data_IF_528674266116
#
_entry.id   IF_528674266116
#
_cell.length_a   1.000
_cell.length_b   1.000
_cell.length_c   1.000
_cell.angle_alpha   90.00
_cell.angle_beta   90.00
_cell.angle_gamma   90.00
#
_symmetry.space_group_name_H-M   'P 1'
#
loop_
_entity.id
_entity.type
_entity.pdbx_description
1 polymer ?
#
# COMPACT_ATOMS: atom_id res chain seq x y z
N UNK A 1 25.69 -0.51 -11.51
CA UNK A 1 24.82 0.30 -10.25
C UNK A 1 24.06 -0.90 -9.87
N UNK A 2 24.41 -1.68 -8.65
CA UNK A 2 24.05 -2.91 -7.85
C UNK A 2 22.98 -2.70 -8.26
N UNK A 3 21.91 -3.49 -8.59
CA UNK A 3 20.27 -3.16 -8.80
C UNK A 3 20.43 -3.32 -6.96
N UNK A 4 19.53 -2.45 -6.27
CA UNK A 4 18.89 -2.48 -5.18
C UNK A 4 17.82 -3.37 -4.38
N UNK A 5 18.22 -4.70 -5.00
CA UNK A 5 17.21 -5.69 -5.07
C UNK A 5 16.02 -5.60 -3.90
N UNK A 6 16.55 -5.05 -2.62
CA UNK A 6 15.74 -4.03 -1.82
C UNK A 6 14.42 -3.59 -2.09
N UNK A 7 14.89 -2.35 -3.23
CA UNK A 7 13.33 -2.04 -3.54
C UNK A 7 12.88 -2.78 -5.08
N UNK A 8 12.85 -4.13 -5.73
CA UNK A 8 12.55 -4.93 -6.13
C UNK A 8 11.49 -5.30 -5.27
N UNK A 9 11.82 -5.85 -4.23
CA UNK A 9 10.10 -6.56 -3.26
C UNK A 9 9.54 -5.91 -2.71
N UNK A 10 9.57 -4.09 -2.49
CA UNK A 10 8.87 -3.13 -2.27
C UNK A 10 8.15 -2.75 -3.63
N UNK A 11 8.69 -2.82 -5.12
CA UNK A 11 8.07 -2.17 -6.33
C UNK A 11 7.15 -3.93 -6.71
N UNK A 12 7.95 -4.97 -6.66
CA UNK A 12 6.74 -5.94 -6.58
C UNK A 12 5.30 -6.43 -5.57
N UNK A 13 5.52 -5.70 -4.68
CA UNK A 13 3.94 -5.49 -3.89
C UNK A 13 3.28 -4.19 -4.45
N UNK A 14 3.71 -3.34 -4.47
CA UNK A 14 3.43 -2.05 -5.13
C UNK A 14 2.25 -2.81 -6.35
N UNK A 15 3.02 -3.37 -7.72
CA UNK A 15 2.82 -3.88 -8.41
C UNK A 15 1.41 -4.56 -8.55
N UNK A 16 1.57 -5.44 -7.13
CA UNK A 16 0.61 -6.40 -7.05
C UNK A 16 -0.75 -5.82 -6.78
N UNK A 17 -0.43 -4.73 -6.02
CA UNK A 17 -1.68 -4.34 -5.60
C UNK A 17 -2.16 -2.99 -6.32
N UNK A 18 -1.62 -2.37 -7.58
CA UNK A 18 -2.04 -1.63 -8.33
C UNK A 18 -3.17 -2.23 -9.12
N UNK A 19 -2.81 -3.31 -9.88
CA UNK A 19 -3.16 -4.90 -10.12
C UNK A 19 -4.55 -5.20 -9.37
N UNK A 20 -4.99 -4.86 -8.21
CA UNK A 20 -6.31 -5.43 -7.62
C UNK A 20 -5.71 -6.75 -6.62
N UNK A 21 -4.84 -6.81 -6.43
CA UNK A 21 -4.43 -8.69 -5.79
C UNK A 21 -4.49 -7.90 -4.03
N UNK A 22 -5.08 -9.24 -3.82
CA UNK A 22 -4.92 -8.98 -2.00
C UNK A 22 -3.66 -10.19 -2.01
N UNK A 23 -3.43 -9.88 -0.80
CA UNK A 23 -2.50 -10.84 0.26
C UNK A 23 -3.13 -12.07 1.31
N UNK A 24 -2.88 -13.33 0.31
CA UNK A 24 -3.56 -14.34 1.35
C UNK A 24 -1.91 -14.31 2.07
N UNK A 25 -2.27 -15.22 3.57
CA UNK A 25 -1.19 -15.50 4.13
C UNK A 25 -0.31 -15.93 3.41
N UNK A 26 -0.25 -17.16 2.73
CA UNK A 26 0.48 -17.40 2.15
C UNK A 26 1.88 -16.37 1.06
N UNK A 27 0.95 -15.80 0.42
CA UNK A 27 1.26 -14.08 -0.14
C UNK A 27 2.43 -13.33 0.68
N UNK A 28 1.32 -13.14 1.60
CA UNK A 28 2.80 -12.34 2.93
C UNK A 28 3.83 -13.25 3.26
N UNK A 29 3.98 -14.58 3.60
CA UNK A 29 4.93 -15.23 3.88
C UNK A 29 6.30 -15.54 2.89
N UNK A 30 5.56 -15.63 1.09
CA UNK A 30 6.75 -15.93 0.51
C UNK A 30 7.31 -14.05 0.86
N UNK A 31 6.70 -12.98 0.99
CA UNK A 31 7.08 -11.39 0.89
C UNK A 31 7.95 -11.14 2.12
N UNK A 32 7.77 -11.90 3.35
CA UNK A 32 8.32 -11.96 4.22
C UNK A 32 10.13 -12.57 4.10
N UNK A 33 9.75 -13.79 3.67
CA UNK A 33 10.83 -14.37 3.07
C UNK A 33 12.13 -14.41 2.11
N UNK A 34 11.34 -13.50 1.04
CA UNK A 34 11.83 -12.61 0.25
C UNK A 34 12.84 -11.46 0.87
N UNK A 35 11.82 -10.81 1.67
CA UNK A 35 12.64 -9.60 2.28
C UNK A 35 14.16 -10.40 2.97
N UNK A 36 13.83 -11.33 4.23
CA UNK A 36 14.86 -11.66 5.23
C UNK A 36 16.06 -11.38 3.98
N UNK A 37 16.05 -12.86 3.08
CA UNK A 37 17.25 -12.72 2.51
C UNK A 37 17.89 -11.54 1.99
N UNK A 38 17.35 -10.29 2.04
CA UNK A 38 17.97 -9.04 2.49
C UNK A 38 17.80 -8.12 2.87
N UNK A 39 17.69 -8.79 4.14
CA UNK A 39 17.88 -8.40 5.85
C UNK A 39 16.87 -7.19 5.90
N UNK A 40 15.77 -7.27 5.67
CA UNK A 40 14.55 -6.58 5.65
C UNK A 40 13.99 -7.65 6.92
N UNK A 41 13.31 -6.56 7.98
CA UNK A 41 12.69 -7.03 9.44
C UNK A 41 11.62 -7.44 9.04
N UNK A 42 10.59 -8.75 9.30
CA UNK A 42 9.44 -8.98 8.85
C UNK A 42 8.40 -7.85 9.50
N UNK A 43 8.79 -6.92 10.16
CA UNK A 43 7.59 -6.39 10.48
C UNK A 43 7.54 -5.07 9.62
N UNK A 44 8.84 -4.15 9.13
CA UNK A 44 8.73 -3.77 7.81
C UNK A 44 8.10 -4.17 6.40
N UNK A 45 7.78 -5.37 6.31
CA UNK A 45 6.93 -5.86 5.47
C UNK A 45 5.50 -6.11 5.37
N UNK A 46 5.37 -6.66 6.93
CA UNK A 46 4.19 -6.57 7.26
C UNK A 46 3.50 -5.33 7.03
N UNK A 47 4.03 -4.26 7.67
CA UNK A 47 3.81 -2.49 7.31
C UNK A 47 3.87 -1.93 6.32
N UNK A 48 4.44 -2.65 5.21
CA UNK A 48 4.71 -2.40 3.92
C UNK A 48 2.90 -3.00 3.34
N UNK A 49 3.25 -3.95 3.39
CA UNK A 49 2.27 -4.65 2.61
C UNK A 49 0.74 -4.26 3.47
N UNK A 50 0.22 -4.14 4.39
CA UNK A 50 -0.97 -3.31 5.62
C UNK A 50 -0.97 -1.79 4.59
N UNK A 51 -0.13 -1.22 4.20
CA UNK A 51 -0.15 0.55 3.63
C UNK A 51 -0.75 0.21 2.50
N UNK A 52 -0.19 -0.88 1.61
CA UNK A 52 -0.15 -1.22 0.31
C UNK A 52 -1.52 -1.90 0.45
N UNK A 53 -2.36 -2.73 0.99
CA UNK A 53 -4.13 -3.40 1.47
C UNK A 53 -5.06 -1.97 1.44
N UNK A 54 -4.42 -1.32 2.47
CA UNK A 54 -5.17 0.47 2.58
C UNK A 54 -5.48 0.72 1.58
N UNK A 55 -4.21 1.42 0.84
CA UNK A 55 -4.47 2.22 0.14
C UNK A 55 -5.29 1.57 -1.18
N UNK A 56 -4.63 0.63 -1.65
CA UNK A 56 -5.88 -0.28 -2.78
C UNK A 56 -7.66 -0.45 -2.10
N UNK A 57 -7.82 -0.06 -0.82
CA UNK A 57 -8.93 -0.51 -0.26
C UNK A 57 -9.34 1.03 -0.87
N UNK A 58 -8.84 2.06 -0.56
CA UNK A 58 -8.99 3.50 -0.38
C UNK A 58 -9.26 3.66 -2.22
N UNK A 59 -8.72 3.55 -2.56
CA UNK A 59 -8.91 3.51 -4.34
C UNK A 59 -10.55 3.10 -4.88
N UNK A 60 -10.36 2.24 -4.09
CA UNK A 60 -11.80 1.54 -5.02
C UNK A 60 -12.79 1.90 -4.18
N UNK A 61 -12.91 2.49 -2.44
CA UNK A 61 -13.82 3.24 -2.21
C UNK A 61 -13.91 4.84 -2.70
N UNK A 62 -13.00 5.27 -3.34
CA UNK A 62 -12.93 6.48 -4.01
C UNK A 62 -14.12 6.12 -5.28
N UNK A 63 -13.64 5.78 -5.71
CA UNK A 63 -14.30 4.77 -7.55
C UNK A 63 -15.78 4.87 -7.20
N UNK A 64 -16.10 4.46 -5.97
CA UNK A 64 -17.83 3.91 -5.42
C UNK A 64 -18.24 4.93 -4.78
N UNK A 65 -17.50 5.87 -4.33
CA UNK A 65 -18.21 7.36 -4.18
C UNK A 65 -18.40 7.72 -5.18
N UNK A 66 -17.76 8.04 -6.20
CA UNK A 66 -17.75 8.74 -7.53
C UNK A 66 -18.94 8.22 -8.33
N UNK A 67 -18.96 6.98 -8.89
CA UNK A 67 -20.39 5.94 -9.00
C UNK A 67 -21.93 6.37 -8.40
N UNK A 68 -21.49 6.94 -6.85
CA UNK A 68 -22.64 7.32 -5.72
C UNK A 68 -23.71 7.85 -6.21
N UNK A 69 -25.02 7.59 -5.88
CA UNK A 69 -26.09 8.89 -6.07
C UNK A 69 -25.89 10.13 -4.95
N UNK A 70 -24.65 10.04 -4.60
CA UNK A 70 -24.18 11.42 -3.12
C UNK A 70 -24.48 12.62 -3.42
N UNK A 71 -25.00 13.57 -2.75
CA UNK A 71 -25.03 15.11 -3.28
C UNK A 71 -23.20 15.08 -3.32
N UNK A 72 -23.28 16.45 -4.06
CA UNK A 72 -22.15 16.44 -4.32
C UNK A 72 -20.80 17.27 -3.20
N UNK A 73 -21.57 17.75 -1.98
CA UNK A 73 -21.08 18.04 -0.92
C UNK A 73 -20.46 16.90 0.04
N UNK A 74 -21.56 15.67 0.00
CA UNK A 74 -20.96 14.73 0.62
C UNK A 74 -19.87 13.84 -0.14
N UNK A 75 -20.19 13.70 -1.16
CA UNK A 75 -19.09 13.21 -1.83
C UNK A 75 -17.62 13.61 -1.70
N UNK A 76 -17.46 15.30 -1.68
CA UNK A 76 -16.38 16.47 -1.60
C UNK A 76 -15.81 15.56 -0.19
N UNK A 77 -17.17 15.87 1.23
CA UNK A 77 -16.07 15.45 2.42
C UNK A 77 -16.03 14.06 2.36
N UNK A 78 -16.20 13.29 1.67
CA UNK A 78 -15.69 11.60 2.04
C UNK A 78 -14.27 11.38 0.89
N UNK A 79 -13.67 12.42 0.39
CA UNK A 79 -13.26 11.95 -0.55
C UNK A 79 -12.04 13.17 0.40
N UNK A 80 -12.25 14.23 0.97
CA UNK A 80 -11.25 14.75 1.73
C UNK A 80 -10.67 13.71 3.02
N UNK A 81 -11.74 13.13 3.43
CA UNK A 81 -11.39 11.54 4.65
C UNK A 81 -10.58 10.87 3.97
N UNK A 82 -10.51 10.40 3.14
CA UNK A 82 -9.93 9.74 2.03
C UNK A 82 -8.57 9.94 1.96
N UNK A 83 -8.48 11.22 1.16
CA UNK A 83 -7.27 11.98 0.85
C UNK A 83 -6.16 12.11 2.29
N UNK A 84 -7.26 12.02 3.26
CA UNK A 84 -5.96 12.55 4.40
C UNK A 84 -5.51 10.78 4.96
N UNK A 85 -5.94 10.01 4.61
CA UNK A 85 -5.93 8.43 5.42
C UNK A 85 -4.42 8.14 4.18
N UNK A 86 -4.52 8.45 3.01
CA UNK A 86 -3.85 8.41 1.52
C UNK A 86 -2.35 9.07 1.75
N UNK A 87 -2.86 10.59 2.57
CA UNK A 87 -1.44 11.04 2.45
C UNK A 87 -0.70 10.74 3.98
N UNK A 88 -1.60 10.13 5.08
CA UNK A 88 -0.72 9.59 6.29
C UNK A 88 -0.31 7.96 6.02
N UNK A 89 -0.70 6.99 5.10
CA UNK A 89 -0.20 6.36 4.40
C UNK A 89 1.04 6.17 3.24
N UNK A 90 1.21 7.02 2.21
CA UNK A 90 2.09 7.46 1.74
C UNK A 90 3.32 8.12 2.81
N UNK A 91 2.73 8.75 3.70
CA UNK A 91 3.93 9.54 5.01
C UNK A 91 4.53 8.11 5.23
N UNK A 92 4.13 7.30 6.04
CA UNK A 92 4.48 5.89 6.18
C UNK A 92 5.50 5.17 5.79
N UNK A 93 5.38 4.81 4.49
CA UNK A 93 6.18 4.35 2.90
C UNK A 93 6.68 5.25 2.65
N UNK A 94 7.23 6.88 2.60
CA UNK A 94 8.31 7.65 2.84
C UNK A 94 9.21 7.32 3.94
N UNK A 95 8.39 7.10 5.35
CA UNK A 95 9.36 6.89 6.31
C UNK A 95 9.94 5.33 6.25
N UNK A 96 9.53 4.41 6.07
CA UNK A 96 10.11 3.20 5.83
C UNK A 96 11.49 3.25 4.79
N UNK A 97 10.83 3.71 3.61
CA UNK A 97 11.65 3.70 2.48
C UNK A 97 13.30 4.40 3.45
N UNK A 98 13.13 5.55 3.85
CA UNK A 98 14.53 6.23 4.55
C UNK A 98 14.84 5.59 5.13
N UNK A 99 14.31 4.51 6.32
CA UNK A 99 15.07 3.57 7.18
C UNK A 99 15.34 2.23 7.03
N UNK A 100 15.36 1.64 5.49
CA UNK A 100 15.66 0.17 5.36
C UNK A 100 16.91 0.89 4.14
#
# INVERSE_FOLDING_TARGET
MEKNDRYEIVTNVIESLENGGSFNQRDREKFMQTARTHGIEDSVIEEIIDIGQTLSLIYRREDLIDASDLPREQKKTMHAELQKSIDENLKALENIKNNI
#
